data_IF_024370651781
#
_entry.id   IF_024370651781
#
_cell.length_a   1.000
_cell.length_b   1.000
_cell.length_c   1.000
_cell.angle_alpha   90.00
_cell.angle_beta   90.00
_cell.angle_gamma   90.00
#
_symmetry.space_group_name_H-M   'P 1'
#
loop_
_entity.id
_entity.type
_entity.pdbx_description
1 polymer ?
#
# COMPACT_ATOMS: atom_id res chain seq x y z
N UNK A 1 15.95 7.15 -6.23
CA UNK A 1 16.26 7.97 -5.37
C UNK A 1 15.27 8.52 -4.17
N UNK A 2 15.84 8.02 -3.10
CA UNK A 2 15.17 8.50 -1.68
C UNK A 2 14.54 9.77 -1.44
N UNK A 3 13.46 9.99 -1.24
CA UNK A 3 12.75 11.04 -1.46
C UNK A 3 13.08 11.97 0.30
N UNK A 4 13.62 13.30 0.11
CA UNK A 4 13.62 13.82 1.51
C UNK A 4 12.81 14.39 2.13
N UNK A 5 12.54 13.90 3.39
CA UNK A 5 11.71 14.45 3.93
C UNK A 5 11.49 16.21 4.31
N UNK A 6 10.65 16.57 4.60
CA UNK A 6 10.51 18.30 4.50
C UNK A 6 9.50 18.74 5.50
N UNK A 7 9.43 19.08 6.73
CA UNK A 7 8.45 19.69 7.38
C UNK A 7 7.52 20.23 6.86
N UNK A 8 6.27 20.58 7.42
CA UNK A 8 5.42 21.61 7.00
C UNK A 8 5.69 22.75 6.50
N UNK A 9 6.09 23.26 7.54
CA UNK A 9 6.72 24.90 8.02
C UNK A 9 7.99 25.50 7.25
N UNK A 10 8.64 23.94 6.32
CA UNK A 10 9.66 24.08 5.26
C UNK A 10 9.26 24.26 4.12
N UNK A 11 7.86 23.97 3.97
CA UNK A 11 7.16 24.37 2.49
C UNK A 11 7.64 25.70 1.85
N UNK A 12 7.35 25.98 0.43
CA UNK A 12 7.33 27.22 0.19
C UNK A 12 5.78 28.12 0.80
N UNK A 13 6.41 29.52 1.55
CA UNK A 13 4.99 29.94 1.61
C UNK A 13 3.88 29.76 0.94
N UNK A 14 3.90 29.93 -0.40
CA UNK A 14 2.97 29.81 -1.19
C UNK A 14 2.23 28.73 -1.55
N UNK A 15 2.99 27.72 -1.11
CA UNK A 15 2.36 26.05 -0.58
C UNK A 15 1.29 26.13 1.11
N UNK A 16 1.90 26.84 1.67
CA UNK A 16 1.53 26.80 3.30
C UNK A 16 -0.04 27.68 3.11
N UNK A 17 0.20 29.01 2.19
CA UNK A 17 -0.88 29.87 1.57
C UNK A 17 -1.76 29.37 1.04
N UNK A 18 -1.67 28.68 0.20
CA UNK A 18 -2.74 27.95 -1.05
C UNK A 18 -3.49 26.48 -0.14
N UNK A 19 -2.97 25.79 0.67
CA UNK A 19 -3.21 25.04 1.49
C UNK A 19 -4.45 25.57 2.69
N UNK A 20 -3.99 26.92 3.19
CA UNK A 20 -4.72 27.59 4.20
C UNK A 20 -6.07 28.08 3.65
N UNK A 21 -5.95 28.59 2.42
CA UNK A 21 -6.62 28.65 1.77
C UNK A 21 -7.82 28.10 1.42
N UNK A 22 -7.71 26.44 1.72
CA UNK A 22 -8.69 25.36 1.69
C UNK A 22 -9.21 25.13 2.75
N UNK A 23 -8.33 24.87 4.09
CA UNK A 23 -8.91 23.82 5.35
C UNK A 23 -8.46 25.18 6.61
N UNK A 24 -8.65 26.08 5.88
CA UNK A 24 -8.22 27.51 7.30
C UNK A 24 -7.16 27.56 7.86
N UNK A 25 -6.63 28.48 8.65
CA UNK A 25 -5.47 28.62 9.60
C UNK A 25 -4.80 27.18 9.85
N UNK A 26 -3.78 26.98 9.68
CA UNK A 26 -3.10 25.80 10.76
C UNK A 26 -2.61 26.30 11.90
N UNK A 27 -3.51 25.85 12.65
CA UNK A 27 -2.82 25.88 14.46
C UNK A 27 -1.76 25.38 14.73
N UNK A 28 -1.96 24.04 14.50
CA UNK A 28 -0.77 23.22 15.13
C UNK A 28 -0.77 22.13 13.68
N UNK A 29 0.46 21.16 13.80
CA UNK A 29 0.97 20.59 12.32
C UNK A 29 1.43 19.32 12.90
N UNK A 30 1.69 17.83 13.13
CA UNK A 30 2.46 16.80 13.38
C UNK A 30 2.75 16.35 12.12
N UNK A 31 4.13 16.19 11.94
CA UNK A 31 4.80 15.61 11.06
C UNK A 31 4.65 13.80 11.14
N UNK A 32 4.26 12.90 10.25
CA UNK A 32 4.09 11.58 10.49
C UNK A 32 5.72 11.30 10.41
N UNK A 33 5.93 10.36 11.24
CA UNK A 33 7.63 9.81 10.97
C UNK A 33 7.48 8.50 9.91
N UNK A 34 6.47 7.91 9.97
CA UNK A 34 6.25 6.54 8.72
C UNK A 34 5.92 7.73 7.12
N UNK A 35 5.84 6.92 6.20
CA UNK A 35 5.59 6.85 4.57
C UNK A 35 6.27 7.69 3.79
N UNK A 36 7.36 6.79 3.03
CA UNK A 36 8.23 6.54 2.53
C UNK A 36 8.17 7.18 1.04
N UNK A 37 6.72 7.20 0.33
CA UNK A 37 6.36 7.81 -1.02
C UNK A 37 6.00 9.28 -0.57
N UNK A 38 6.24 10.24 0.01
CA UNK A 38 6.33 11.46 -0.03
C UNK A 38 7.50 12.22 0.65
N UNK A 39 7.06 13.65 0.20
CA UNK A 39 8.26 14.73 0.79
C UNK A 39 7.66 15.05 2.13
N UNK A 40 6.73 15.85 1.78
CA UNK A 40 5.68 16.24 3.04
C UNK A 40 4.39 14.80 3.33
N UNK A 41 4.28 14.58 4.75
CA UNK A 41 3.41 14.51 5.42
C UNK A 41 2.89 14.41 6.66
N UNK A 42 2.14 15.36 6.72
CA UNK A 42 1.46 15.85 8.17
C UNK A 42 0.16 15.72 8.45
N UNK A 43 -0.26 15.74 9.62
CA UNK A 43 -1.44 16.29 10.41
C UNK A 43 -1.52 18.03 10.38
N UNK A 44 -2.06 18.18 10.14
CA UNK A 44 -2.58 19.53 10.45
C UNK A 44 -4.00 19.80 10.91
N UNK A 45 -3.81 20.95 12.34
CA UNK A 45 -5.34 20.77 12.98
C UNK A 45 -5.61 22.21 12.87
N UNK A 46 -6.70 22.42 12.49
CA UNK A 46 -7.57 23.34 11.97
C UNK A 46 -8.72 23.77 12.93
N UNK A 47 -9.21 25.27 13.05
CA UNK A 47 -10.08 25.10 13.47
C UNK A 47 -11.84 24.30 13.55
N UNK A 48 -11.64 24.08 12.21
CA UNK A 48 -12.66 22.68 11.34
C UNK A 48 -12.23 21.26 12.00
N UNK A 49 -11.29 20.85 12.61
CA UNK A 49 -11.10 19.79 13.20
C UNK A 49 -9.37 19.33 12.12
N UNK A 50 -8.77 17.91 12.30
CA UNK A 50 -7.91 17.62 11.90
C UNK A 50 -7.89 17.54 10.09
N UNK A 51 -7.02 17.23 9.82
CA UNK A 51 -6.55 16.74 7.93
C UNK A 51 -5.08 16.49 7.84
N UNK A 52 -5.06 15.33 6.89
CA UNK A 52 -3.67 14.85 6.56
C UNK A 52 -3.57 15.15 5.32
N UNK A 53 -2.50 15.99 4.92
CA UNK A 53 -1.77 16.46 4.08
C UNK A 53 -0.47 15.97 3.82
N UNK A 54 -0.36 15.45 2.31
CA UNK A 54 1.03 15.02 1.94
C UNK A 54 1.51 15.39 0.41
N UNK A 55 2.49 15.40 0.26
CA UNK A 55 3.16 16.61 -0.99
C UNK A 55 3.95 15.70 -2.18
N UNK A 56 4.01 15.80 -2.86
CA UNK A 56 5.73 15.73 -3.24
C UNK A 56 5.96 17.02 -4.56
N UNK A 57 7.18 16.80 -5.11
CA UNK A 57 7.52 18.22 -5.89
C UNK A 57 7.43 17.45 -7.44
N UNK A 58 6.56 18.54 -8.23
CA UNK A 58 6.17 17.79 -9.51
C UNK A 58 6.77 17.25 -10.68
N UNK A 59 8.46 17.68 -10.30
CA UNK A 59 9.63 17.03 -10.63
C UNK A 59 9.96 15.68 -10.24
N UNK A 60 9.68 15.61 -9.43
CA UNK A 60 10.15 14.07 -9.12
C UNK A 60 9.52 12.75 -9.66
N UNK A 61 10.68 11.47 -9.94
CA UNK A 61 9.93 11.03 -10.53
C UNK A 61 8.73 10.00 -10.39
N UNK A 62 8.52 10.13 -9.12
CA UNK A 62 7.31 9.30 -8.55
C UNK A 62 5.90 9.89 -8.40
N UNK A 63 5.51 11.36 -9.32
CA UNK A 63 4.23 12.06 -9.67
C UNK A 63 3.56 11.40 -10.02
N UNK A 64 3.74 10.60 -11.14
CA UNK A 64 2.61 9.23 -11.04
C UNK A 64 2.39 8.33 -9.96
N UNK A 65 2.76 8.02 -9.37
CA UNK A 65 2.24 7.63 -8.25
C UNK A 65 1.18 7.87 -7.64
N UNK A 66 1.36 9.60 -7.09
CA UNK A 66 0.66 10.28 -6.01
C UNK A 66 -0.57 10.98 -7.39
N UNK A 67 -0.27 10.65 -8.31
CA UNK A 67 -1.47 11.14 -9.23
C UNK A 67 -2.00 9.90 -9.25
N UNK A 68 -1.80 8.62 -9.79
CA UNK A 68 -3.29 7.48 -9.30
C UNK A 68 -3.43 6.95 -8.04
N UNK A 69 -3.17 7.47 -6.99
CA UNK A 69 -3.57 7.64 -5.80
C UNK A 69 -4.58 8.40 -6.21
N UNK A 70 -4.83 9.62 -6.22
CA UNK A 70 -5.92 10.71 -6.18
C UNK A 70 -6.72 9.98 -6.91
N UNK A 71 -6.37 9.59 -8.63
CA UNK A 71 -7.60 8.78 -9.57
C UNK A 71 -8.56 7.64 -9.17
N UNK A 72 -7.76 7.37 -7.91
CA UNK A 72 -8.61 5.99 -8.02
C UNK A 72 -9.29 5.92 -6.06
N UNK A 73 -9.57 7.09 -5.55
CA UNK A 73 -9.50 7.44 -4.28
C UNK A 73 -11.56 7.34 -4.42
N UNK A 74 -11.96 8.03 -5.39
CA UNK A 74 -13.00 7.50 -5.51
C UNK A 74 -13.59 6.42 -5.64
N UNK A 75 -12.73 5.16 -5.93
CA UNK A 75 -13.71 4.12 -5.82
C UNK A 75 -13.16 3.32 -4.28
N UNK A 76 -12.34 3.93 -3.65
CA UNK A 76 -11.57 3.10 -2.77
C UNK A 76 -12.17 4.12 -1.44
N UNK A 77 -12.68 4.89 -1.14
CA UNK A 77 -13.30 5.41 -0.10
C UNK A 77 -13.91 4.94 0.79
N UNK A 78 -14.46 3.58 0.50
CA UNK A 78 -14.91 2.96 1.47
C UNK A 78 -13.91 2.15 2.06
N UNK A 79 -12.98 2.07 2.18
CA UNK A 79 -11.55 1.01 2.69
C UNK A 79 -10.21 2.15 2.90
N UNK A 80 -10.47 3.24 2.85
CA UNK A 80 -9.42 4.50 2.73
C UNK A 80 -10.06 5.79 2.87
N UNK A 81 -9.30 6.62 3.60
CA UNK A 81 -9.57 7.94 3.91
C UNK A 81 -10.03 8.26 2.34
N UNK A 82 -11.09 9.14 2.61
CA UNK A 82 -11.41 10.23 1.80
C UNK A 82 -10.78 11.49 1.58
N UNK A 83 -10.43 11.65 0.09
CA UNK A 83 -9.52 12.34 -0.63
C UNK A 83 -10.52 13.94 -0.26
N UNK A 84 -10.35 15.25 0.11
CA UNK A 84 -11.05 16.02 0.47
C UNK A 84 -10.91 17.19 -0.80
N UNK A 85 -9.40 16.96 -1.27
CA UNK A 85 -8.90 18.31 -2.36
C UNK A 85 -7.88 17.55 -3.04
N UNK A 86 -7.44 17.87 -4.20
CA UNK A 86 -6.00 17.62 -4.39
C UNK A 86 -5.84 19.11 -5.01
N UNK A 87 -4.55 19.62 -5.24
CA UNK A 87 -4.11 20.68 -5.79
C UNK A 87 -2.55 20.75 -6.24
N UNK A 88 -2.31 21.20 -7.32
CA UNK A 88 -0.61 21.25 -8.02
C UNK A 88 -0.51 22.64 -7.86
N UNK A 89 0.59 23.71 -7.53
CA UNK A 89 1.09 25.10 -7.06
C UNK A 89 2.47 24.81 -6.27
N UNK A 90 3.12 25.94 -6.54
CA UNK A 90 4.43 26.26 -6.68
C UNK A 90 5.66 25.24 -6.93
N UNK A 91 5.14 24.49 -7.89
CA UNK A 91 6.22 23.23 -8.25
C UNK A 91 5.65 21.99 -7.57
N UNK A 92 4.64 21.90 -6.40
CA UNK A 92 4.42 20.92 -5.70
C UNK A 92 3.01 20.20 -6.32
N UNK A 93 2.95 19.02 -6.07
CA UNK A 93 1.32 17.99 -5.74
C UNK A 93 1.31 17.87 -4.62
N UNK A 94 -0.03 17.93 -3.93
CA UNK A 94 -0.56 17.82 -2.76
C UNK A 94 -1.95 16.77 -2.47
N UNK A 95 -2.55 16.01 -1.98
CA UNK A 95 -3.27 15.50 -1.67
C UNK A 95 -3.73 15.52 0.40
N UNK A 96 -4.81 16.20 0.01
CA UNK A 96 -5.58 16.39 1.68
C UNK A 96 -6.89 15.44 1.61
N UNK A 97 -6.25 14.46 2.63
CA UNK A 97 -7.27 13.33 3.27
C UNK A 97 -8.30 13.94 4.73
N UNK A 98 -9.10 13.20 4.51
CA UNK A 98 -9.96 13.47 5.96
C UNK A 98 -8.67 12.84 7.50
N UNK A 99 -8.28 13.25 8.06
CA UNK A 99 -7.87 12.72 9.06
C UNK A 99 -8.73 11.01 10.00
N UNK A 100 -8.03 10.13 9.49
CA UNK A 100 -8.24 9.23 10.02
C UNK A 100 -7.81 8.60 11.24
N UNK A 101 -8.61 8.98 12.81
CA UNK A 101 -8.00 8.37 14.02
C UNK A 101 -7.83 6.71 13.77
N UNK A 102 -6.93 6.07 14.66
CA UNK A 102 -6.53 4.45 14.87
C UNK A 102 -5.09 3.93 15.15
N UNK A 103 -4.90 2.99 15.64
CA UNK A 103 -3.80 2.16 15.63
C UNK A 103 -3.12 1.75 14.17
N UNK A 104 -1.89 1.27 13.94
CA UNK A 104 -1.32 0.65 12.90
C UNK A 104 -1.89 -1.39 13.35
N UNK A 105 -2.05 -2.31 12.32
CA UNK A 105 -2.53 -3.20 12.50
C UNK A 105 -0.97 -4.17 13.26
N UNK A 106 -1.51 -5.35 13.89
CA UNK A 106 -0.61 -6.01 14.90
C UNK A 106 -0.78 -7.39 14.31
N UNK A 107 0.07 -8.18 13.02
CA UNK A 107 0.45 -9.20 12.35
C UNK A 107 0.75 -10.28 13.08
N UNK A 108 1.19 -10.09 14.79
CA UNK A 108 1.78 -11.03 15.61
C UNK A 108 0.90 -12.28 15.46
N UNK A 109 1.47 -13.36 15.82
CA UNK A 109 0.45 -14.80 15.75
C UNK A 109 -0.66 -15.11 16.78
N UNK A 110 -1.84 -14.60 16.63
CA UNK A 110 -2.90 -14.65 17.84
C UNK A 110 -3.61 -13.70 17.48
N UNK A 111 -2.87 -12.50 17.20
CA UNK A 111 -3.47 -11.24 17.13
C UNK A 111 -5.11 -10.81 16.49
N UNK A 112 -5.85 -10.19 17.35
CA UNK A 112 -7.19 -10.10 17.16
C UNK A 112 -7.49 -9.18 15.62
N UNK A 113 -6.47 -8.71 14.90
CA UNK A 113 -6.39 -7.79 14.05
C UNK A 113 -6.50 -8.85 12.54
N UNK A 114 -6.12 -9.79 12.77
CA UNK A 114 -5.97 -10.52 11.32
C UNK A 114 -7.17 -10.69 10.94
N UNK A 115 -8.45 -10.88 11.87
CA UNK A 115 -9.56 -11.33 11.12
C UNK A 115 -10.60 -10.02 10.52
N UNK A 116 -9.91 -8.67 11.14
CA UNK A 116 -10.22 -7.33 10.29
C UNK A 116 -9.30 -7.39 8.97
N UNK A 117 -8.09 -7.88 8.99
CA UNK A 117 -7.67 -7.29 7.78
C UNK A 117 -7.60 -7.89 6.57
N UNK A 118 -8.39 -9.57 7.32
CA UNK A 118 -9.19 -10.39 6.04
C UNK A 118 -10.57 -9.41 5.40
N UNK A 119 -11.01 -9.09 6.10
CA UNK A 119 -12.36 -8.69 5.63
C UNK A 119 -12.11 -7.48 4.89
N UNK A 120 -11.14 -6.43 5.09
CA UNK A 120 -10.32 -5.53 4.80
C UNK A 120 -10.18 -5.82 3.35
N UNK A 121 -9.28 -6.86 3.26
CA UNK A 121 -8.67 -7.89 1.95
C UNK A 121 -9.99 -8.28 1.16
N UNK A 122 -10.84 -8.72 1.66
CA UNK A 122 -11.83 -9.45 0.97
C UNK A 122 -12.91 -8.25 0.41
N UNK A 123 -13.03 -7.22 1.27
CA UNK A 123 -13.57 -6.01 0.53
C UNK A 123 -13.26 -4.99 -0.60
N UNK A 124 -11.68 -5.45 -0.40
CA UNK A 124 -10.71 -4.49 -1.71
C UNK A 124 -11.25 -5.98 -2.84
N UNK A 125 -11.17 -6.95 -2.84
CA UNK A 125 -11.88 -7.55 -3.82
C UNK A 125 -12.95 -7.70 -4.15
N UNK A 126 -13.84 -7.55 -3.52
CA UNK A 126 -15.22 -7.06 -3.57
C UNK A 126 -15.27 -5.77 -4.62
N UNK A 127 -14.10 -4.57 -4.64
CA UNK A 127 -14.34 -3.40 -5.37
C UNK A 127 -14.58 -3.24 -6.94
N UNK A 128 -15.45 -2.43 -7.58
CA UNK A 128 -15.29 -2.58 -8.98
C UNK A 128 -13.61 -1.76 -9.69
N UNK A 129 -13.13 -2.68 -10.55
CA UNK A 129 -12.22 -2.11 -11.11
C UNK A 129 -12.41 -0.86 -11.72
N UNK A 130 -11.35 0.27 -11.39
CA UNK A 130 -11.18 1.59 -11.63
C UNK A 130 -11.07 1.69 -12.94
N UNK A 131 -11.38 2.32 -13.76
CA UNK A 131 -10.74 2.99 -15.27
C UNK A 131 -9.98 4.04 -15.06
N UNK A 132 -8.42 3.72 -14.62
CA UNK A 132 -7.26 4.66 -14.48
C UNK A 132 -6.42 4.08 -15.33
N UNK A 133 -6.00 4.10 -16.29
CA UNK A 133 -5.45 3.77 -17.53
C UNK A 133 -3.90 3.75 -17.43
N UNK A 134 -3.52 4.87 -16.09
CA UNK A 134 -1.85 4.52 -15.88
C UNK A 134 -1.58 3.51 -14.85
N UNK A 135 -2.48 3.09 -14.45
CA UNK A 135 -2.42 1.96 -13.73
C UNK A 135 -1.70 0.56 -13.97
N UNK A 136 -0.47 0.13 -13.84
CA UNK A 136 0.14 -0.95 -14.12
C UNK A 136 -0.71 -2.08 -13.69
N UNK A 137 -0.49 -3.21 -14.62
CA UNK A 137 -0.86 -4.65 -14.61
C UNK A 137 0.44 -5.23 -13.41
N UNK A 138 -0.22 -6.28 -12.80
CA UNK A 138 0.48 -7.54 -12.49
C UNK A 138 1.87 -8.14 -13.19
N UNK A 139 1.35 -8.48 -14.31
CA UNK A 139 2.12 -8.71 -15.76
C UNK A 139 3.39 -7.63 -15.97
N UNK A 140 3.18 -6.49 -15.92
CA UNK A 140 4.10 -5.42 -16.30
C UNK A 140 4.86 -5.00 -14.62
N UNK A 141 4.51 -4.46 -13.81
CA UNK A 141 5.23 -4.94 -12.89
C UNK A 141 6.15 -5.42 -12.28
N UNK A 142 5.57 -6.84 -12.44
CA UNK A 142 6.49 -7.84 -12.30
C UNK A 142 7.58 -8.42 -13.20
N UNK A 143 7.59 -8.10 -14.14
CA UNK A 143 8.01 -8.53 -15.90
C UNK A 143 9.61 -8.78 -15.34
N UNK A 144 9.87 -8.02 -14.86
CA UNK A 144 11.56 -8.78 -14.51
C UNK A 144 11.88 -9.58 -13.89
N UNK A 145 10.99 -10.43 -13.01
CA UNK A 145 10.88 -11.67 -11.58
C UNK A 145 9.98 -12.31 -12.58
N UNK A 146 9.51 -12.62 -13.60
CA UNK A 146 8.63 -13.47 -13.93
C UNK A 146 8.66 -13.82 -15.52
N UNK A 147 9.31 -15.54 -15.71
CA UNK A 147 9.55 -15.67 -17.65
C UNK A 147 8.41 -15.23 -18.58
N UNK A 148 8.84 -14.38 -19.78
CA UNK A 148 7.52 -14.38 -20.68
C UNK A 148 6.45 -15.17 -20.68
N UNK A 149 7.00 -16.56 -20.72
CA UNK A 149 6.12 -17.84 -21.10
C UNK A 149 5.22 -17.82 -20.13
N UNK A 150 5.06 -17.30 -18.55
CA UNK A 150 4.42 -17.61 -17.47
C UNK A 150 3.90 -16.59 -17.09
N UNK A 151 3.91 -15.16 -17.63
CA UNK A 151 3.20 -13.93 -17.32
C UNK A 151 1.72 -13.84 -17.54
N UNK A 152 0.77 -14.86 -18.80
CA UNK A 152 -0.49 -14.56 -19.30
C UNK A 152 -0.45 -15.44 -17.72
N UNK A 153 -0.65 -16.25 -16.62
CA UNK A 153 -0.78 -16.43 -15.70
C UNK A 153 -1.11 -15.52 -14.25
N UNK A 154 -0.59 -14.41 -14.35
CA UNK A 154 -0.55 -13.37 -13.61
C UNK A 154 -2.12 -12.43 -14.47
N UNK A 155 -2.91 -12.62 -15.13
CA UNK A 155 -3.81 -11.72 -15.12
C UNK A 155 -4.61 -11.59 -14.50
N UNK A 156 -5.53 -10.66 -14.16
CA UNK A 156 -6.80 -10.44 -13.80
C UNK A 156 -6.96 -8.90 -13.49
N UNK A 157 -8.54 -8.94 -13.66
CA UNK A 157 -9.19 -7.65 -13.63
C UNK A 157 -9.64 -7.07 -12.33
N UNK A 158 -9.11 -7.03 -11.55
CA UNK A 158 -9.13 -6.59 -9.90
C UNK A 158 -8.02 -5.17 -9.71
N UNK A 159 -8.54 -4.63 -8.52
CA UNK A 159 -7.53 -3.63 -8.30
C UNK A 159 -7.05 -4.01 -7.49
N UNK A 160 -5.67 -4.32 -6.61
CA UNK A 160 -4.82 -4.40 -5.91
C UNK A 160 -4.20 -3.35 -4.93
N UNK A 161 -4.02 -3.77 -4.11
CA UNK A 161 -3.05 -2.63 -3.46
C UNK A 161 -1.30 -3.34 -3.47
N UNK A 162 -1.40 -4.44 -3.23
CA UNK A 162 0.21 -4.71 -3.16
C UNK A 162 0.86 -4.60 -2.15
N UNK A 163 0.93 -3.64 -0.92
CA UNK A 163 1.80 -3.57 -0.35
C UNK A 163 0.81 -3.23 1.10
N UNK A 164 0.96 -4.84 2.20
CA UNK A 164 0.06 -4.53 3.09
C UNK A 164 1.38 -4.71 4.55
N UNK A 165 1.99 -3.60 4.34
CA UNK A 165 2.61 -3.50 5.38
C UNK A 165 1.52 -3.22 6.31
N UNK A 166 2.46 -3.35 7.83
CA UNK A 166 1.12 -3.23 9.05
C UNK A 166 0.67 -1.76 9.24
N UNK A 167 1.56 -0.64 8.92
CA UNK A 167 1.52 0.46 8.94
C UNK A 167 0.56 1.06 7.84
N UNK A 168 0.51 0.35 6.99
CA UNK A 168 -0.70 0.99 5.61
C UNK A 168 -1.92 0.42 6.46
N UNK A 169 -1.98 -0.53 7.60
CA UNK A 169 -3.55 -0.83 8.18
C UNK A 169 -4.16 0.06 8.82
N UNK A 170 -4.79 0.84 8.89
CA UNK A 170 -5.35 1.42 10.38
C UNK A 170 -6.50 0.85 11.03
N UNK A 171 -6.37 0.58 11.97
CA UNK A 171 -7.42 0.09 13.22
C UNK A 171 -8.18 0.64 13.96
N UNK A 172 -9.40 1.40 13.73
CA UNK A 172 -10.47 2.39 14.88
C UNK A 172 -10.78 0.86 15.28
N UNK A 173 -12.53 1.33 16.06
CA UNK A 173 -13.58 1.06 16.77
C UNK A 173 -14.69 0.42 15.65
N UNK A 174 -14.54 1.50 14.91
CA UNK A 174 -15.69 0.66 13.68
C UNK A 174 -14.94 1.00 12.33
N UNK A 175 -13.81 1.16 12.12
CA UNK A 175 -13.30 0.67 10.51
C UNK A 175 -11.71 0.04 10.99
N UNK A 176 -11.73 -0.30 9.60
CA UNK A 176 -10.17 -0.92 8.93
C UNK A 176 -9.97 -0.01 7.75
N UNK A 177 -9.15 0.27 7.41
CA UNK A 177 -8.75 1.55 6.68
C UNK A 177 -7.36 1.15 6.00
N UNK A 178 -7.26 1.39 4.47
CA UNK A 178 -6.16 0.93 4.15
C UNK A 178 -5.26 1.99 3.45
N UNK A 179 -4.11 2.48 3.62
CA UNK A 179 -3.66 3.60 3.74
C UNK A 179 -2.15 3.48 2.67
N UNK A 180 -2.16 4.36 1.76
CA UNK A 180 -0.09 4.86 1.20
C UNK A 180 -0.90 4.22 -0.35
N UNK A 181 -1.89 4.59 -1.32
CA UNK A 181 -2.15 4.00 -2.44
C UNK A 181 -1.08 4.64 -3.59
N UNK A 182 0.18 4.31 -3.16
CA UNK A 182 1.30 4.44 -4.17
C UNK A 182 1.14 3.73 -5.15
N UNK A 183 0.80 2.33 -5.16
CA UNK A 183 1.15 1.31 -6.26
C UNK A 183 0.23 0.35 -6.47
N UNK A 184 -0.84 1.19 -6.48
CA UNK A 184 -2.43 0.24 -6.96
C UNK A 184 -1.62 -0.62 -8.44
N UNK A 185 -2.03 -1.70 -8.57
CA UNK A 185 -2.01 -2.55 -9.48
C UNK A 185 -3.36 -3.26 -10.00
N UNK A 186 -3.73 -3.68 -11.44
CA UNK A 186 -4.71 -4.43 -12.00
C UNK A 186 -4.04 -5.88 -11.92
N UNK A 187 -5.15 -6.76 -11.76
CA UNK A 187 -4.24 -8.28 -11.35
C UNK A 187 -5.35 -9.26 -11.04
N UNK A 188 -4.71 -10.57 -10.42
CA UNK A 188 -5.78 -11.73 -9.97
C UNK A 188 -5.85 -11.42 -8.96
N UNK A 189 -7.27 -11.61 -8.18
CA UNK A 189 -7.41 -11.11 -6.65
C UNK A 189 -6.62 -11.64 -5.73
N UNK A 190 -6.06 -12.97 -5.73
CA UNK A 190 -5.12 -13.56 -5.19
C UNK A 190 -3.47 -13.07 -4.77
N UNK A 191 -3.49 -12.05 -5.73
CA UNK A 191 -1.73 -10.82 -5.53
C UNK A 191 -2.24 -10.24 -4.27
N UNK A 192 -3.16 -10.21 -3.57
CA UNK A 192 -3.05 -9.11 -2.68
C UNK A 192 -2.93 -10.28 -0.93
N UNK A 193 -3.57 -11.31 -1.61
CA UNK A 193 -3.01 -12.17 -0.42
C UNK A 193 -1.87 -12.69 -0.20
N UNK A 194 -1.02 -13.11 -1.50
CA UNK A 194 -0.14 -13.45 -1.63
C UNK A 194 1.11 -12.85 -0.45
N UNK A 195 0.91 -10.80 -1.18
CA UNK A 195 1.59 -10.36 -0.21
C UNK A 195 1.24 -10.13 1.35
N UNK A 196 0.36 -9.92 1.51
CA UNK A 196 -0.10 -10.15 3.21
C UNK A 196 0.35 -11.61 3.91
N UNK A 197 0.51 -12.76 3.00
CA UNK A 197 0.73 -13.94 3.99
C UNK A 197 2.45 -13.29 3.70
N UNK A 198 3.31 -12.96 3.13
CA UNK A 198 4.58 -12.40 3.27
C UNK A 198 4.73 -11.46 4.71
N UNK A 199 4.17 -10.80 5.17
CA UNK A 199 3.94 -9.91 5.84
C UNK A 199 3.94 -10.82 7.45
N UNK A 200 2.70 -11.89 7.50
CA UNK A 200 2.31 -12.22 8.31
C UNK A 200 3.35 -13.46 8.74
N UNK A 201 4.39 -14.02 7.79
CA UNK A 201 5.64 -15.08 8.44
C UNK A 201 6.57 -14.02 8.42
N UNK A 202 6.72 -12.76 7.93
CA UNK A 202 7.84 -12.14 8.60
C UNK A 202 7.14 -11.41 10.16
N UNK A 203 6.20 -11.50 10.47
CA UNK A 203 5.73 -11.67 11.88
C UNK A 203 5.68 -12.43 12.83
N UNK A 204 6.71 -13.59 12.23
CA UNK A 204 6.97 -14.68 13.22
C UNK A 204 5.87 -15.67 12.42
N UNK A 205 4.76 -15.76 11.59
CA UNK A 205 4.26 -17.10 11.49
C UNK A 205 4.63 -18.22 10.81
N UNK A 206 4.07 -19.34 11.19
CA UNK A 206 5.16 -20.54 10.39
C UNK A 206 4.64 -20.56 8.68
N UNK A 207 4.99 -20.73 7.98
CA UNK A 207 4.98 -20.76 5.92
C UNK A 207 3.67 -21.46 6.07
N UNK A 208 3.50 -22.40 6.28
CA UNK A 208 2.71 -23.40 6.15
C UNK A 208 1.59 -23.03 6.99
N UNK A 209 1.57 -22.26 8.13
CA UNK A 209 0.40 -21.87 8.93
C UNK A 209 -0.32 -20.93 8.15
N UNK A 210 0.75 -19.91 8.14
CA UNK A 210 -0.35 -18.66 7.04
C UNK A 210 -0.45 -19.03 5.56
N UNK A 211 -0.29 -19.87 4.98
CA UNK A 211 -0.42 -20.54 3.53
C UNK A 211 -2.22 -20.96 4.19
N UNK A 212 -2.14 -22.20 5.00
CA UNK A 212 -3.51 -22.24 5.65
C UNK A 212 -4.52 -21.52 5.58
N UNK A 213 -4.34 -20.35 6.69
CA UNK A 213 -4.86 -19.14 7.00
C UNK A 213 -5.85 -18.79 5.56
N UNK A 214 -4.45 -18.38 4.81
CA UNK A 214 -5.04 -17.86 3.58
C UNK A 214 -5.94 -18.25 2.85
N UNK A 215 -5.81 -19.70 2.52
CA UNK A 215 -6.78 -20.51 2.14
C UNK A 215 -8.05 -20.44 2.91
N UNK A 216 -8.39 -20.41 4.07
CA UNK A 216 -9.10 -20.18 4.78
C UNK A 216 -9.82 -19.03 4.51
N UNK A 217 -9.06 -17.63 4.95
CA UNK A 217 -9.92 -16.41 4.40
C UNK A 217 -10.35 -16.09 3.29
N UNK A 218 -9.63 -16.48 2.26
CA UNK A 218 -9.61 -16.14 0.71
C UNK A 218 -9.79 -17.37 -0.31
N UNK A 219 -10.83 -17.13 -0.92
CA UNK A 219 -11.53 -17.99 -1.75
C UNK A 219 -10.56 -17.95 -2.96
N UNK A 220 -9.99 -16.45 -3.15
CA UNK A 220 -9.28 -16.24 -4.33
C UNK A 220 -7.90 -16.75 -4.08
N UNK A 221 -7.70 -17.09 -3.06
CA UNK A 221 -6.24 -17.37 -3.07
C UNK A 221 -6.19 -19.19 -3.15
N UNK A 222 -7.27 -19.93 -2.15
CA UNK A 222 -7.51 -21.08 -2.02
C UNK A 222 -7.55 -21.47 -3.15
N UNK A 223 -8.69 -20.80 -4.66
CA UNK A 223 -9.01 -21.84 -5.63
C UNK A 223 -8.01 -21.51 -6.71
N UNK A 224 -6.93 -20.36 -6.65
CA UNK A 224 -5.76 -19.56 -7.90
C UNK A 224 -5.29 -21.05 -7.94
N UNK A 225 -4.88 -21.34 -9.39
CA UNK A 225 -4.37 -21.80 -10.12
C UNK A 225 -2.48 -22.31 -9.59
N UNK A 226 -2.51 -23.57 -8.87
CA UNK A 226 -0.70 -23.50 -8.57
C UNK A 226 0.16 -23.18 -9.05
N UNK A 227 0.37 -23.65 -10.61
CA UNK A 227 1.70 -22.91 -11.63
C UNK A 227 1.44 -20.88 -11.43
N UNK A 228 0.54 -19.99 -11.41
CA UNK A 228 0.36 -19.11 -11.22
C UNK A 228 0.74 -18.73 -9.84
N UNK A 229 -0.04 -19.25 -8.94
CA UNK A 229 0.57 -18.73 -7.56
C UNK A 229 2.00 -18.72 -7.55
N UNK A 230 2.81 -20.08 -7.88
CA UNK A 230 4.35 -20.01 -7.88
C UNK A 230 4.90 -19.19 -8.52
N UNK A 231 4.57 -19.47 -9.86
CA UNK A 231 5.01 -17.83 -10.58
C UNK A 231 5.01 -16.62 -9.70
N UNK A 232 4.38 -16.38 -9.20
CA UNK A 232 3.94 -15.09 -8.73
C UNK A 232 5.16 -14.88 -7.01
N UNK A 233 4.52 -15.70 -6.53
CA UNK A 233 5.53 -15.83 -5.26
C UNK A 233 6.99 -15.72 -5.43
N UNK A 234 7.25 -17.02 -6.57
CA UNK A 234 8.39 -16.57 -7.08
C UNK A 234 8.97 -15.56 -7.46
N UNK A 235 8.23 -14.80 -8.01
CA UNK A 235 8.74 -13.47 -8.47
C UNK A 235 8.67 -12.70 -7.20
N UNK A 236 8.01 -12.67 -6.13
CA UNK A 236 7.90 -11.66 -5.20
C UNK A 236 8.94 -12.09 -3.89
N UNK A 237 9.65 -13.11 -3.59
CA UNK A 237 10.91 -14.28 -3.60
C UNK A 237 12.21 -13.31 -4.16
N UNK A 238 11.92 -13.32 -5.46
CA UNK A 238 13.40 -12.48 -6.35
C UNK A 238 13.20 -11.14 -5.70
N UNK A 239 12.18 -10.80 -6.58
CA UNK A 239 12.20 -9.22 -5.89
C UNK A 239 12.17 -8.80 -4.56
N UNK A 240 12.38 -9.25 -3.51
CA UNK A 240 12.48 -9.35 -1.89
C UNK A 240 14.13 -9.58 -1.51
N UNK A 241 14.51 -10.31 -2.52
CA UNK A 241 16.10 -11.04 -2.39
C UNK A 241 16.58 -9.68 -3.02
N UNK A 242 16.46 -9.44 -4.49
CA UNK A 242 17.60 -8.31 -4.90
C UNK A 242 17.13 -6.88 -4.19
N UNK A 243 16.11 -6.88 -3.56
CA UNK A 243 15.82 -5.26 -2.25
C UNK A 243 16.75 -5.09 -1.58
N UNK A 244 16.42 -6.97 -0.88
CA UNK A 244 17.57 -6.78 0.54
C UNK A 244 18.99 -6.62 0.55
N UNK A 245 19.33 -7.18 -0.99
CA UNK A 245 20.72 -7.19 -1.70
C UNK A 245 21.45 -5.80 -1.76
N UNK A 246 20.13 -5.02 -2.59
CA UNK A 246 20.23 -3.25 -2.86
C UNK A 246 20.78 -2.59 -1.77
N UNK A 247 19.82 -3.06 -0.65
CA UNK A 247 20.43 -1.88 0.62
C UNK A 247 19.75 -2.71 1.87
N UNK A 248 20.78 -3.31 2.16
CA UNK A 248 21.02 -5.09 3.46
C UNK A 248 20.54 -4.15 5.06
N UNK A 249 18.82 -3.74 4.58
CA UNK A 249 18.49 -3.42 6.32
C UNK A 249 18.08 -4.67 6.77
N UNK A 250 18.20 -4.99 7.97
CA UNK A 250 17.43 -6.15 8.36
C UNK A 250 16.28 -6.57 8.42
N UNK A 251 15.31 -5.70 8.45
CA UNK A 251 13.97 -5.81 7.82
C UNK A 251 13.10 -6.14 6.51
N UNK A 252 14.67 -5.77 5.55
CA UNK A 252 14.51 -5.87 4.02
C UNK A 252 15.05 -7.46 3.91
N UNK A 253 16.01 -7.67 4.76
CA UNK A 253 16.56 -9.26 4.83
C UNK A 253 15.63 -10.04 5.28
N UNK A 254 14.73 -9.72 6.47
CA UNK A 254 13.50 -10.36 6.94
C UNK A 254 12.76 -10.88 5.82
N UNK A 255 12.17 -10.18 5.36
CA UNK A 255 11.08 -9.68 4.38
C UNK A 255 11.44 -11.02 3.12
N UNK A 256 12.89 -10.66 2.61
CA UNK A 256 13.34 -11.56 1.47
C UNK A 256 12.83 -13.28 2.18
N UNK A 257 13.53 -13.34 3.45
CA UNK A 257 13.35 -14.62 4.12
C UNK A 257 11.88 -15.27 4.02
N UNK A 258 11.53 -14.32 4.15
CA UNK A 258 9.80 -15.04 4.76
C UNK A 258 9.29 -15.41 3.15
N UNK A 259 9.66 -14.38 1.95
CA UNK A 259 8.73 -14.40 0.74
C UNK A 259 9.59 -15.35 0.59
N UNK A 260 10.92 -16.19 0.62
CA UNK A 260 11.73 -17.43 0.21
C UNK A 260 10.92 -18.47 0.87
N UNK A 261 10.34 -18.62 1.74
CA UNK A 261 9.75 -19.56 2.59
C UNK A 261 7.95 -19.35 2.13
N UNK A 262 7.56 -18.67 1.37
CA UNK A 262 6.21 -18.86 1.31
C UNK A 262 6.16 -19.40 -0.03
N UNK A 263 7.26 -19.08 -1.22
CA UNK A 263 7.16 -19.47 -2.30
C UNK A 263 7.89 -20.91 -2.26
N UNK A 264 8.86 -21.38 -1.22
CA UNK A 264 9.18 -22.55 -0.87
C UNK A 264 7.53 -23.59 -0.64
N UNK A 265 6.88 -22.95 0.54
CA UNK A 265 5.69 -23.92 0.27
C UNK A 265 4.86 -23.85 -0.50
N UNK A 266 4.76 -23.23 -1.36
CA UNK A 266 3.68 -23.24 -2.78
C UNK A 266 4.34 -23.80 -3.49
N UNK A 267 5.11 -24.34 -3.86
CA UNK A 267 6.17 -24.66 -5.27
C UNK A 267 6.10 -26.48 -4.49
N UNK A 268 5.86 -26.96 -3.68
CA UNK A 268 5.83 -28.40 -2.74
C UNK A 268 3.85 -28.80 -2.21
#
# INVERSE_FOLDING_TARGET
>A
MSMARIGWADLPDEVQTAVEDKIGPVLAHASVAGGVNSAVAATLHTAAGPVFVKGIPLDHPQIGSQRRERDINPTVRTLSPRLLWDLETAGWSLLCFEHAPGRHADYTPGSADLPRVAALLNDLAALPCPQVPTIKTVEQRWSAYVPPTQRHHLRGTHLLHTDFAPDNILISADRTLLLDWAWPTIGPAWADPAALLIRLIDAGHLAAAADAWGREQFSSWRDARAEAVTAFTGALAQMWTEIAETDPQPWKQSMASAARRLADRRAN
#
